data_IF_702353247545
#
_entry.id   IF_702353247545
#
_cell.length_a   1.000
_cell.length_b   1.000
_cell.length_c   1.000
_cell.angle_alpha   90.00
_cell.angle_beta   90.00
_cell.angle_gamma   90.00
#
_symmetry.space_group_name_H-M   'P 1'
#
loop_
_entity.id
_entity.type
_entity.pdbx_description
1 polymer ?
#
# COMPACT_ATOMS: atom_id res chain seq x y z
N UNK A 1 -4.98 -28.23 -25.31
CA UNK A 1 -4.31 -27.56 -24.44
C UNK A 1 -4.58 -26.58 -23.87
N UNK A 2 -4.95 -27.07 -22.26
CA UNK A 2 -5.98 -25.88 -21.14
C UNK A 2 -4.91 -25.03 -20.84
N UNK A 3 -5.28 -23.63 -21.25
CA UNK A 3 -3.43 -22.26 -20.47
C UNK A 3 -4.79 -22.10 -19.35
N UNK A 4 -4.34 -22.30 -18.40
CA UNK A 4 -5.08 -21.62 -17.18
C UNK A 4 -4.56 -20.52 -16.30
N UNK A 5 -3.15 -19.85 -16.92
CA UNK A 5 -2.40 -18.87 -16.56
C UNK A 5 -1.62 -18.31 -17.79
N UNK A 6 -1.21 -17.06 -18.15
CA UNK A 6 -1.30 -16.38 -19.39
C UNK A 6 -0.55 -15.51 -18.59
N UNK A 7 1.08 -15.28 -19.05
CA UNK A 7 2.04 -13.87 -18.65
C UNK A 7 2.40 -13.63 -19.90
N UNK A 8 2.31 -12.39 -20.01
CA UNK A 8 2.54 -11.49 -21.44
C UNK A 8 3.48 -10.05 -21.06
N UNK A 9 4.47 -10.06 -22.32
CA UNK A 9 5.58 -8.92 -22.14
C UNK A 9 5.72 -8.09 -23.29
N UNK A 10 6.34 -6.76 -23.73
CA UNK A 10 5.04 -6.30 -24.36
C UNK A 10 5.15 -5.66 -25.68
N UNK A 11 5.65 -6.56 -26.00
CA UNK A 11 5.61 -6.28 -28.16
C UNK A 11 5.10 -7.17 -28.49
N UNK A 12 4.29 -8.67 -28.04
CA UNK A 12 3.61 -9.26 -28.45
C UNK A 12 2.50 -9.75 -28.26
N UNK A 13 1.66 -8.77 -27.05
CA UNK A 13 0.30 -9.08 -26.26
C UNK A 13 -0.31 -9.27 -27.38
N UNK A 14 -0.53 -7.91 -28.30
CA UNK A 14 -1.86 -8.07 -28.98
C UNK A 14 -1.79 -9.14 -29.88
N UNK A 15 -0.77 -9.72 -30.61
CA UNK A 15 -1.19 -10.91 -31.39
C UNK A 15 -0.95 -11.81 -30.91
N UNK A 16 -1.02 -12.18 -29.40
CA UNK A 16 -1.24 -12.92 -28.66
C UNK A 16 -2.82 -13.23 -28.40
N UNK A 17 -2.98 -12.25 -27.43
CA UNK A 17 -4.42 -11.86 -27.25
C UNK A 17 -5.22 -12.25 -28.41
N UNK A 18 -5.12 -12.06 -29.83
CA UNK A 18 -6.21 -12.13 -30.89
C UNK A 18 -6.00 -13.31 -31.13
N UNK A 19 -4.97 -14.43 -31.77
CA UNK A 19 -5.16 -15.50 -32.67
C UNK A 19 -5.25 -16.46 -31.72
N UNK A 20 -5.12 -16.91 -30.74
CA UNK A 20 -5.72 -17.74 -29.60
C UNK A 20 -6.84 -17.61 -28.87
N UNK A 21 -7.78 -18.62 -29.10
CA UNK A 21 -9.26 -19.37 -28.12
C UNK A 21 -8.51 -19.11 -27.04
N UNK A 22 -8.75 -19.11 -25.54
CA UNK A 22 -8.14 -19.53 -24.29
C UNK A 22 -9.02 -19.95 -23.49
N UNK A 23 -10.16 -21.28 -23.69
CA UNK A 23 -10.67 -21.71 -22.90
C UNK A 23 -10.20 -22.13 -21.50
N UNK A 24 -11.15 -21.48 -20.47
CA UNK A 24 -10.86 -21.76 -19.50
C UNK A 24 -9.57 -21.18 -18.75
N UNK A 25 -9.34 -20.02 -19.31
CA UNK A 25 -8.29 -18.80 -18.64
C UNK A 25 -8.39 -17.69 -17.64
N UNK A 26 -7.84 -18.21 -16.13
CA UNK A 26 -8.52 -17.92 -14.79
C UNK A 26 -7.68 -16.33 -14.54
N UNK A 27 -6.41 -17.10 -15.12
CA UNK A 27 -5.01 -15.63 -14.99
C UNK A 27 -4.43 -14.91 -15.68
N UNK A 28 -4.08 -13.44 -15.38
CA UNK A 28 -3.64 -12.83 -16.72
C UNK A 28 -2.47 -12.48 -16.38
N UNK A 29 -1.49 -12.26 -16.53
CA UNK A 29 -0.27 -11.32 -16.05
C UNK A 29 0.29 -10.49 -17.15
N UNK A 30 0.00 -9.73 -17.19
CA UNK A 30 0.80 -8.48 -18.27
C UNK A 30 1.82 -7.18 -17.44
N UNK A 31 3.23 -7.93 -18.24
CA UNK A 31 4.17 -7.05 -17.56
C UNK A 31 4.80 -6.63 -18.84
N UNK A 32 5.43 -5.27 -18.17
CA UNK A 32 6.13 -4.24 -18.69
C UNK A 32 5.55 -3.54 -19.56
N UNK A 33 4.41 -3.51 -19.54
CA UNK A 33 3.35 -2.51 -20.97
C UNK A 33 3.45 -1.13 -20.86
N UNK A 34 4.24 -0.97 -22.33
CA UNK A 34 3.72 0.47 -22.38
C UNK A 34 2.93 1.67 -21.91
N UNK A 35 2.42 2.38 -21.89
CA UNK A 35 1.58 3.43 -21.90
C UNK A 35 0.29 3.22 -22.98
N UNK A 36 0.81 3.42 -24.21
CA UNK A 36 0.32 3.46 -25.14
C UNK A 36 -0.48 2.19 -25.50
N UNK A 37 0.63 0.90 -25.33
CA UNK A 37 -0.17 -0.13 -25.36
C UNK A 37 -1.25 -0.58 -23.91
N UNK A 38 -0.82 -0.05 -23.11
CA UNK A 38 -2.24 -0.24 -22.04
C UNK A 38 -3.58 0.29 -22.40
N UNK A 39 -3.02 2.01 -22.88
CA UNK A 39 -4.46 2.92 -23.30
C UNK A 39 -5.11 1.89 -24.10
N UNK A 40 -4.48 1.09 -25.14
CA UNK A 40 -5.05 0.89 -26.63
C UNK A 40 -5.84 -0.66 -25.85
N UNK A 41 -5.30 -1.20 -25.03
CA UNK A 41 -6.10 -2.55 -24.53
C UNK A 41 -6.83 -2.55 -23.64
N UNK A 42 -7.37 -1.47 -22.44
CA UNK A 42 -8.06 -1.28 -22.04
C UNK A 42 -9.12 -0.17 -22.10
N UNK A 43 -8.95 1.04 -22.66
CA UNK A 43 -9.51 1.96 -23.69
C UNK A 43 -10.89 1.13 -24.41
N UNK A 44 -10.32 0.15 -25.11
CA UNK A 44 -10.78 -0.05 -26.48
C UNK A 44 -11.66 -0.94 -26.15
N UNK A 45 -13.12 -1.60 -25.30
CA UNK A 45 -13.87 -2.07 -25.57
C UNK A 45 -13.96 -3.25 -25.68
N UNK A 46 -13.58 -3.73 -27.32
CA UNK A 46 -13.52 -4.11 -27.52
C UNK A 46 -13.12 -5.59 -28.02
N UNK A 47 -11.17 -5.23 -27.06
CA UNK A 47 -10.08 -6.39 -27.09
C UNK A 47 -10.33 -7.31 -26.02
N UNK A 48 -10.77 -6.53 -24.97
CA UNK A 48 -10.63 -7.60 -23.31
C UNK A 48 -11.85 -7.75 -23.20
N UNK A 49 -12.94 -7.23 -23.39
CA UNK A 49 -14.41 -7.26 -23.16
C UNK A 49 -14.93 -8.70 -23.51
N UNK A 50 -14.45 -9.28 -24.85
CA UNK A 50 -15.21 -10.15 -25.62
C UNK A 50 -14.73 -11.51 -25.16
N UNK A 51 -13.21 -11.29 -24.93
CA UNK A 51 -12.53 -12.77 -24.62
C UNK A 51 -13.01 -12.89 -23.32
N UNK A 52 -12.30 -11.91 -22.51
CA UNK A 52 -11.63 -12.39 -21.24
C UNK A 52 -12.87 -12.29 -19.68
N UNK A 53 -13.59 -10.59 -20.08
CA UNK A 53 -14.28 -10.74 -19.27
C UNK A 53 -14.95 -11.23 -18.47
N UNK A 54 -15.74 -12.60 -18.68
CA UNK A 54 -15.85 -13.60 -17.44
C UNK A 54 -15.51 -14.62 -17.22
N UNK A 55 -14.00 -14.69 -17.74
CA UNK A 55 -13.11 -15.76 -17.26
C UNK A 55 -11.94 -15.53 -16.24
N UNK A 56 -11.46 -14.02 -16.46
CA UNK A 56 -10.19 -13.45 -15.95
C UNK A 56 -10.81 -13.59 -14.07
N UNK A 57 -10.69 -14.31 -13.19
CA UNK A 57 -10.50 -14.02 -12.32
C UNK A 57 -9.24 -13.33 -11.13
N UNK A 58 -7.99 -13.90 -11.60
CA UNK A 58 -6.71 -12.96 -11.13
C UNK A 58 -6.35 -12.39 -12.65
N UNK A 59 -5.60 -10.97 -11.74
CA UNK A 59 -5.25 -10.78 -13.01
C UNK A 59 -3.69 -9.51 -12.32
N UNK A 60 -2.96 -9.57 -13.29
CA UNK A 60 -1.34 -8.88 -12.73
C UNK A 60 -0.90 -8.00 -13.70
N UNK A 61 -1.02 -6.51 -13.57
CA UNK A 61 -0.62 -5.73 -14.37
C UNK A 61 0.68 -5.33 -13.75
N UNK A 62 1.44 -4.82 -14.62
CA UNK A 62 2.65 -3.80 -14.65
C UNK A 62 3.23 -3.03 -15.71
N UNK A 63 2.52 -1.74 -15.50
CA UNK A 63 2.77 -1.10 -16.26
C UNK A 63 3.96 0.20 -15.43
N UNK A 64 4.45 0.45 -17.53
CA UNK A 64 6.26 1.38 -17.20
C UNK A 64 5.43 2.70 -17.78
N UNK A 65 4.35 3.37 -17.07
CA UNK A 65 3.85 5.02 -17.62
C UNK A 65 5.32 5.62 -18.10
N UNK A 66 5.31 6.26 -18.84
CA UNK A 66 5.86 7.57 -19.15
C UNK A 66 5.64 8.83 -18.23
N UNK A 67 6.84 8.95 -17.73
CA UNK A 67 7.01 9.98 -16.47
C UNK A 67 5.89 11.29 -15.95
N UNK A 68 4.68 11.56 -16.90
CA UNK A 68 3.46 12.92 -17.14
C UNK A 68 2.70 12.52 -16.95
N UNK A 69 1.80 11.57 -17.34
CA UNK A 69 0.38 11.58 -17.43
C UNK A 69 -0.43 10.18 -16.72
N UNK A 70 -1.17 10.10 -15.40
CA UNK A 70 -1.47 9.63 -14.20
C UNK A 70 -2.87 9.84 -14.67
N UNK A 71 -3.51 10.82 -15.48
CA UNK A 71 -5.30 10.36 -16.04
C UNK A 71 -5.10 9.02 -16.54
N UNK A 72 -3.94 8.15 -17.39
CA UNK A 72 -4.61 7.16 -18.01
C UNK A 72 -4.68 6.05 -16.97
N UNK A 73 -4.12 6.22 -16.00
CA UNK A 73 -3.85 5.44 -14.79
C UNK A 73 -5.20 4.87 -14.06
N UNK A 74 -5.72 6.11 -13.90
CA UNK A 74 -7.62 5.96 -13.09
C UNK A 74 -8.33 6.14 -14.72
N UNK A 75 -8.28 6.07 -15.70
CA UNK A 75 -8.98 5.63 -16.92
C UNK A 75 -8.61 4.13 -16.61
N UNK A 76 -7.23 3.31 -16.91
CA UNK A 76 -7.23 1.33 -17.02
C UNK A 76 -7.82 1.17 -15.81
N UNK A 77 -7.54 1.68 -14.53
CA UNK A 77 -8.20 1.05 -13.25
C UNK A 77 -9.90 1.44 -13.42
N UNK A 78 -10.21 2.34 -13.78
CA UNK A 78 -11.53 2.63 -13.68
C UNK A 78 -12.32 0.89 -15.12
N UNK A 79 -11.41 0.99 -16.00
CA UNK A 79 -11.56 -0.30 -17.04
C UNK A 79 -11.57 -1.51 -16.53
N UNK A 80 -10.12 -2.15 -15.92
CA UNK A 80 -10.17 -3.40 -14.91
C UNK A 80 -11.48 -3.70 -13.94
N UNK A 81 -11.60 -2.43 -13.58
CA UNK A 81 -13.15 -2.99 -12.42
C UNK A 81 -14.30 -2.64 -13.26
N UNK A 82 -14.33 -2.33 -14.45
CA UNK A 82 -15.48 -2.03 -15.11
C UNK A 82 -15.71 -3.58 -16.07
N UNK A 83 -14.66 -3.82 -16.64
CA UNK A 83 -14.52 -4.91 -17.65
C UNK A 83 -14.58 -6.43 -17.20
N UNK A 84 -13.79 -6.26 -15.78
CA UNK A 84 -13.70 -7.96 -15.24
C UNK A 84 -14.83 -8.18 -13.92
N UNK A 85 -15.98 -8.93 -14.87
CA UNK A 85 -17.09 -9.17 -13.48
C UNK A 85 -16.51 -10.17 -12.80
N UNK A 86 -15.83 -11.05 -12.92
CA UNK A 86 -15.60 -12.14 -12.04
C UNK A 86 -13.97 -11.63 -11.04
N UNK A 87 -13.45 -10.97 -11.72
CA UNK A 87 -12.13 -10.06 -10.78
C UNK A 87 -12.62 -10.74 -9.28
N UNK A 88 -11.64 -11.26 -8.74
CA UNK A 88 -11.26 -11.35 -7.73
C UNK A 88 -10.36 -11.01 -6.77
N UNK A 89 -8.87 -10.87 -7.46
CA UNK A 89 -8.04 -10.70 -7.00
C UNK A 89 -6.58 -9.75 -8.37
N UNK A 90 -6.90 -8.77 -7.74
CA UNK A 90 -5.64 -7.86 -8.58
C UNK A 90 -4.45 -7.31 -7.96
N UNK A 91 -3.13 -7.58 -8.82
CA UNK A 91 -1.89 -7.19 -8.41
C UNK A 91 -2.19 -5.89 -9.33
N UNK A 92 -1.38 -5.00 -8.74
CA UNK A 92 -1.12 -3.76 -9.69
C UNK A 92 -0.02 -2.95 -9.48
N UNK A 93 0.79 -3.06 -10.28
CA UNK A 93 2.52 -2.73 -10.33
C UNK A 93 3.29 -1.71 -11.07
N UNK A 94 3.79 -0.79 -10.69
CA UNK A 94 4.42 0.58 -11.09
C UNK A 94 5.75 0.01 -11.42
N UNK A 95 5.90 0.40 -12.57
CA UNK A 95 7.54 -0.17 -13.05
C UNK A 95 8.78 0.88 -13.16
N UNK A 96 8.46 1.88 -12.65
CA UNK A 96 9.13 2.58 -12.55
C UNK A 96 9.04 3.15 -11.20
N UNK A 97 9.89 2.26 -10.31
CA UNK A 97 9.90 2.70 -8.76
C UNK A 97 11.09 3.95 -7.90
N UNK A 98 11.32 5.02 -8.86
CA UNK A 98 12.37 6.10 -9.16
C UNK A 98 11.96 7.44 -9.78
N UNK A 99 10.60 8.21 -9.67
CA UNK A 99 10.48 9.65 -10.05
C UNK A 99 9.13 10.21 -9.52
N UNK A 100 9.61 10.90 -8.69
CA UNK A 100 8.47 12.00 -7.55
C UNK A 100 8.06 12.78 -8.68
N UNK A 101 6.32 12.43 -8.82
CA UNK A 101 5.29 13.13 -9.70
C UNK A 101 4.51 12.97 -8.18
N UNK A 102 3.41 14.59 -8.32
CA UNK A 102 2.73 14.90 -7.72
C UNK A 102 1.68 14.90 -8.56
N UNK A 103 0.35 13.95 -8.36
CA UNK A 103 -1.03 13.94 -8.81
C UNK A 103 -1.90 14.93 -8.55
N UNK A 104 -2.84 15.70 -8.85
CA UNK A 104 -4.19 16.35 -8.68
C UNK A 104 -5.12 15.27 -9.29
N UNK A 105 -5.93 15.13 -8.75
CA UNK A 105 -7.20 13.93 -9.11
C UNK A 105 -8.42 15.10 -9.23
N UNK A 106 -9.13 15.37 -10.54
CA UNK A 106 -10.42 16.39 -10.81
C UNK A 106 -12.02 16.17 -10.58
N UNK A 107 -11.96 14.70 -11.32
CA UNK A 107 -13.27 14.17 -11.76
C UNK A 107 -13.22 12.78 -10.83
N UNK A 108 -15.06 12.99 -10.47
CA UNK A 108 -15.10 11.38 -9.64
C UNK A 108 -15.81 10.89 -10.80
N UNK A 109 -15.67 9.96 -11.20
CA UNK A 109 -16.77 8.93 -12.12
C UNK A 109 -17.61 7.76 -10.95
N UNK A 110 -18.55 7.64 -11.85
CA UNK A 110 -19.77 7.13 -10.38
C UNK A 110 -20.18 6.01 -10.16
N UNK A 111 -20.12 5.04 -10.72
CA UNK A 111 -19.66 3.43 -10.09
C UNK A 111 -19.21 2.74 -11.03
N UNK A 112 -18.39 1.51 -10.06
CA UNK A 112 -17.47 0.65 -10.22
C UNK A 112 -18.39 -0.72 -10.35
N UNK A 113 -18.17 -1.12 -11.61
CA UNK A 113 -19.28 -2.78 -11.61
C UNK A 113 -18.63 -4.32 -11.05
N UNK A 114 -16.83 -3.66 -11.02
CA UNK A 114 -16.65 -4.85 -10.34
C UNK A 114 -16.99 -5.19 -8.53
N UNK A 115 -18.55 -5.93 -8.53
CA UNK A 115 -18.52 -6.35 -7.08
C UNK A 115 -18.23 -7.39 -6.52
N UNK A 116 -16.88 -8.30 -7.26
CA UNK A 116 -16.24 -9.25 -6.47
C UNK A 116 -14.51 -9.31 -5.89
N UNK A 117 -14.46 -8.20 -6.40
CA UNK A 117 -12.95 -8.00 -5.83
C UNK A 117 -12.73 -8.20 -4.50
N UNK A 118 -11.93 -9.46 -4.34
CA UNK A 118 -11.65 -9.44 -2.52
C UNK A 118 -10.38 -9.12 -2.51
N UNK A 119 -9.28 -9.36 -2.99
CA UNK A 119 -7.67 -9.32 -2.67
C UNK A 119 -7.18 -8.11 -3.70
N UNK A 120 -6.81 -6.92 -2.96
CA UNK A 120 -6.04 -5.78 -3.82
C UNK A 120 -4.99 -5.81 -3.37
N UNK A 121 -3.72 -5.67 -4.29
CA UNK A 121 -2.21 -5.60 -4.03
C UNK A 121 -1.93 -4.44 -4.58
N UNK A 122 -1.54 -3.24 -4.14
CA UNK A 122 -0.85 -2.37 -4.99
C UNK A 122 0.47 -1.96 -4.79
N UNK A 123 1.06 -1.83 -5.64
CA UNK A 123 2.76 -1.42 -6.01
C UNK A 123 3.04 0.08 -6.48
N UNK A 124 3.28 1.03 -6.00
CA UNK A 124 3.33 2.40 -6.59
C UNK A 124 4.30 3.35 -6.25
N UNK A 125 4.46 4.19 -7.11
CA UNK A 125 5.64 5.25 -6.17
C UNK A 125 4.69 6.21 -5.02
N UNK A 126 3.23 6.92 -5.18
CA UNK A 126 2.91 7.75 -4.12
C UNK A 126 1.55 6.82 -3.65
N UNK A 127 1.15 7.43 -2.54
CA UNK A 127 -0.18 7.26 -1.75
C UNK A 127 -1.32 7.37 -2.28
N UNK A 128 -1.59 8.72 -3.20
CA UNK A 128 -2.61 9.10 -3.90
C UNK A 128 -3.59 8.10 -4.47
N UNK A 129 -2.37 7.93 -5.32
CA UNK A 129 -3.27 6.87 -6.29
C UNK A 129 -4.16 5.37 -5.88
N UNK A 130 -3.59 5.17 -4.14
CA UNK A 130 -4.13 4.67 -3.53
C UNK A 130 -5.49 4.51 -2.79
N UNK A 131 -5.26 5.94 -2.57
CA UNK A 131 -6.46 7.08 -1.76
C UNK A 131 -7.97 7.03 -3.00
N UNK A 132 -7.27 7.19 -4.28
CA UNK A 132 -8.40 7.10 -5.38
C UNK A 132 -9.37 5.72 -5.24
N UNK A 133 -8.33 4.79 -5.73
CA UNK A 133 -9.00 3.28 -5.85
C UNK A 133 -9.57 2.88 -4.57
N UNK A 134 -9.44 3.50 -3.25
CA UNK A 134 -10.02 3.05 -2.17
C UNK A 134 -10.94 3.97 -1.88
N UNK A 135 -11.75 4.98 -2.44
CA UNK A 135 -12.78 5.91 -2.10
C UNK A 135 -13.94 5.10 -2.16
N UNK A 136 -14.24 4.20 -1.05
CA UNK A 136 -15.27 3.66 -1.30
C UNK A 136 -16.36 2.60 -2.24
N UNK A 137 -15.51 2.32 -3.04
CA UNK A 137 -16.21 1.90 -4.50
C UNK A 137 -16.07 0.17 -4.94
N UNK A 138 -14.57 -0.28 -3.55
CA UNK A 138 -14.74 -1.53 -3.81
C UNK A 138 -15.10 -2.46 -2.14
N UNK A 139 -16.60 -2.42 -2.44
CA UNK A 139 -16.91 -2.78 -0.88
C UNK A 139 -16.98 -4.09 -0.66
N UNK A 140 -16.59 -4.89 -1.59
CA UNK A 140 -15.94 -6.63 -0.92
C UNK A 140 -15.00 -6.83 -0.57
N UNK A 141 -14.37 -5.69 -1.12
CA UNK A 141 -12.53 -5.54 -0.61
C UNK A 141 -12.38 -7.08 1.03
N UNK A 142 -11.58 -7.76 0.55
CA UNK A 142 -11.18 -8.17 2.49
C UNK A 142 -9.60 -8.15 2.65
N UNK A 143 -8.84 -8.10 1.19
CA UNK A 143 -7.49 -8.18 1.61
C UNK A 143 -7.20 -6.33 0.57
N UNK A 144 -6.32 -6.23 1.56
CA UNK A 144 -5.16 -4.57 0.54
C UNK A 144 -3.88 -4.87 1.23
N UNK A 145 -2.74 -4.71 0.09
CA UNK A 145 -1.81 -4.92 0.33
C UNK A 145 -1.22 -2.99 -0.51
N UNK A 146 -0.99 -2.34 0.08
CA UNK A 146 0.02 -1.38 -0.57
C UNK A 146 1.80 -1.34 -0.03
N UNK A 147 2.36 -0.98 -1.19
CA UNK A 147 3.58 -1.12 -1.41
C UNK A 147 3.84 0.37 -1.57
N UNK A 148 4.49 1.11 -0.87
CA UNK A 148 5.04 2.37 -1.67
C UNK A 148 6.14 2.62 -1.69
N UNK A 149 6.72 3.62 -2.48
CA UNK A 149 8.23 4.04 -2.68
C UNK A 149 8.16 5.48 -1.68
N UNK A 150 6.48 6.15 -1.53
CA UNK A 150 6.91 7.46 -0.74
C UNK A 150 5.63 7.88 -0.38
N UNK A 151 5.37 8.48 0.67
CA UNK A 151 3.93 8.98 1.04
C UNK A 151 4.43 10.44 1.12
N UNK A 152 4.01 11.58 -0.01
CA UNK A 152 4.11 13.07 0.65
C UNK A 152 2.39 13.51 0.98
N UNK A 153 2.99 14.82 1.72
CA UNK A 153 1.32 15.43 2.29
C UNK A 153 0.69 15.80 0.70
N UNK A 154 -0.56 15.73 0.83
CA UNK A 154 -1.09 15.95 0.00
C UNK A 154 -1.65 17.63 -0.26
N UNK A 155 -1.51 17.93 -1.47
CA UNK A 155 -1.91 19.48 -1.49
C UNK A 155 -3.19 20.16 -1.32
N UNK A 156 -4.22 18.99 -1.34
CA UNK A 156 -5.39 19.61 -1.09
C UNK A 156 -6.48 18.20 -0.12
N UNK A 157 -6.81 18.95 0.43
CA UNK A 157 -7.33 18.29 2.20
C UNK A 157 -8.03 17.01 1.10
N UNK A 158 -7.74 15.65 1.61
CA UNK A 158 -8.06 14.82 2.08
C UNK A 158 -9.68 14.40 2.90
N UNK A 159 -10.45 14.85 2.40
CA UNK A 159 -11.63 15.62 3.18
C UNK A 159 -12.55 14.74 2.67
N UNK A 160 -13.41 13.74 3.02
CA UNK A 160 -14.67 12.72 2.32
C UNK A 160 -14.37 11.93 1.76
N UNK A 161 -13.32 10.75 2.60
CA UNK A 161 -13.41 9.46 2.11
C UNK A 161 -14.36 8.72 2.86
N UNK A 162 -14.53 7.44 2.24
CA UNK A 162 -16.01 6.53 2.57
C UNK A 162 -14.67 5.94 3.59
N UNK A 163 -15.78 4.88 4.50
CA UNK A 163 -15.18 3.37 5.27
C UNK A 163 -15.22 2.67 4.47
N UNK A 164 -14.21 1.67 4.77
CA UNK A 164 -14.01 0.81 3.85
C UNK A 164 -14.35 -0.32 4.73
N UNK A 165 -15.74 -0.89 5.12
CA UNK A 165 -15.90 -1.89 6.37
C UNK A 165 -16.13 -2.93 6.02
N UNK A 166 -15.92 -3.61 4.75
CA UNK A 166 -15.48 -4.99 5.04
C UNK A 166 -14.21 -6.09 5.11
N UNK A 167 -12.87 -4.61 4.77
CA UNK A 167 -11.30 -4.97 4.97
C UNK A 167 -11.20 -5.12 6.23
N UNK A 168 -10.65 -6.82 6.22
CA UNK A 168 -10.38 -7.76 6.91
C UNK A 168 -8.80 -7.57 7.39
N UNK A 169 -8.25 -7.73 6.47
CA UNK A 169 -6.83 -7.70 6.19
C UNK A 169 -5.96 -6.70 5.93
N UNK A 170 -4.89 -5.94 6.32
CA UNK A 170 -3.85 -4.36 5.61
C UNK A 170 -2.97 -4.60 5.56
N UNK A 171 -2.40 -4.37 4.45
CA UNK A 171 -0.80 -4.80 5.06
C UNK A 171 -0.17 -3.02 4.23
N UNK A 172 0.27 -2.22 5.08
CA UNK A 172 1.59 -0.92 4.54
C UNK A 172 2.61 -1.40 4.35
N UNK A 173 2.65 -0.89 3.43
CA UNK A 173 4.48 -0.72 3.72
C UNK A 173 5.30 0.83 2.55
N UNK A 174 5.65 0.94 3.32
CA UNK A 174 6.23 2.46 2.79
C UNK A 174 8.01 2.49 2.51
N UNK A 175 9.07 2.39 1.76
CA UNK A 175 9.94 2.57 1.72
C UNK A 175 10.96 3.81 2.43
N UNK A 176 10.28 4.75 1.55
CA UNK A 176 11.34 6.06 1.81
C UNK A 176 10.42 6.42 3.61
N UNK A 177 11.44 7.46 3.68
CA UNK A 177 10.49 8.55 4.89
C UNK A 177 9.54 9.27 4.85
N UNK A 178 8.92 9.28 5.34
CA UNK A 178 7.60 10.25 5.61
C UNK A 178 7.07 10.95 7.06
N UNK A 179 7.02 12.09 6.53
CA UNK A 179 6.49 12.95 7.65
C UNK A 179 5.06 13.05 7.71
N UNK A 180 4.38 12.30 7.01
CA UNK A 180 2.49 12.27 6.49
C UNK A 180 1.64 11.64 7.77
N UNK A 181 2.32 10.57 8.48
CA UNK A 181 1.91 9.80 9.29
C UNK A 181 0.08 9.92 9.70
N UNK A 182 0.43 11.24 10.72
CA UNK A 182 -0.54 11.62 11.36
C UNK A 182 -1.64 12.11 10.08
N UNK A 183 -1.19 12.72 9.27
CA UNK A 183 -2.11 12.95 8.14
C UNK A 183 -2.90 12.61 7.15
N UNK A 184 -2.02 11.13 6.79
CA UNK A 184 -2.85 10.26 5.91
C UNK A 184 -2.39 8.50 6.42
N UNK A 185 -1.88 8.17 7.07
CA UNK A 185 -1.85 6.73 7.33
C UNK A 185 -2.77 6.63 8.23
N UNK A 186 -2.48 7.30 9.94
CA UNK A 186 -3.91 7.39 10.75
C UNK A 186 -5.61 7.97 10.28
N UNK A 187 -5.58 8.28 9.57
CA UNK A 187 -7.01 8.80 8.99
C UNK A 187 -6.86 7.44 8.25
N UNK A 188 -6.46 7.06 7.64
CA UNK A 188 -6.76 5.74 6.31
C UNK A 188 -7.11 4.74 7.36
N UNK A 189 -6.34 4.53 8.20
CA UNK A 189 -6.65 3.10 9.31
C UNK A 189 -7.80 3.01 9.95
N UNK A 190 -8.01 4.77 10.04
CA UNK A 190 -9.49 4.81 11.31
C UNK A 190 -10.89 4.62 10.48
N UNK A 191 -10.55 4.47 8.88
CA UNK A 191 -11.75 4.35 8.26
C UNK A 191 -11.91 2.39 7.73
N UNK A 192 -11.07 1.27 8.47
CA UNK A 192 -10.79 0.38 8.57
C UNK A 192 -11.55 -0.05 9.75
N UNK A 193 -12.69 0.32 10.45
CA UNK A 193 -12.87 -0.32 11.72
C UNK A 193 -13.16 -2.07 11.93
N UNK A 194 -13.17 -2.54 10.82
CA UNK A 194 -13.60 -3.85 10.94
C UNK A 194 -12.23 -4.97 10.54
N UNK A 195 -11.11 -4.34 11.05
CA UNK A 195 -9.57 -4.89 10.81
C UNK A 195 -9.61 -5.62 11.70
N UNK A 196 -9.11 -7.41 10.93
CA UNK A 196 -8.42 -8.01 11.74
C UNK A 196 -7.51 -8.31 11.93
N UNK A 197 -6.89 -8.13 10.58
CA UNK A 197 -5.25 -8.28 10.61
C UNK A 197 -4.73 -6.57 10.42
N UNK A 198 -3.17 -6.65 11.11
CA UNK A 198 -2.53 -5.39 10.25
C UNK A 198 -1.67 -5.60 10.25
N UNK A 199 -0.43 -5.11 9.27
CA UNK A 199 0.72 -5.09 9.35
C UNK A 199 1.65 -3.32 8.42
N UNK A 200 2.29 -2.70 9.34
CA UNK A 200 3.02 -1.77 9.03
C UNK A 200 4.44 -1.61 8.84
N UNK A 201 5.01 -1.57 7.65
CA UNK A 201 6.58 -1.32 7.64
C UNK A 201 6.91 0.19 7.27
N UNK A 202 7.16 0.69 8.03
CA UNK A 202 7.30 2.59 8.00
C UNK A 202 8.24 3.12 8.43
N UNK A 203 9.27 4.26 7.73
CA UNK A 203 10.02 4.88 8.12
C UNK A 203 9.32 6.63 8.35
N UNK A 204 9.45 7.21 9.45
CA UNK A 204 8.38 8.11 9.82
C UNK A 204 9.28 8.83 10.28
N UNK A 205 8.78 10.64 9.79
CA UNK A 205 9.08 11.79 10.72
C UNK A 205 8.16 12.13 11.62
N UNK A 206 8.64 12.24 12.97
CA UNK A 206 7.60 12.64 14.21
C UNK A 206 8.26 14.28 14.58
N UNK A 207 7.31 15.43 14.73
CA UNK A 207 7.72 16.68 15.54
C UNK A 207 8.59 16.17 17.02
N UNK A 208 7.43 15.75 17.57
CA UNK A 208 8.16 15.82 19.18
C UNK A 208 8.25 14.57 20.09
N UNK A 209 7.58 13.11 19.19
CA UNK A 209 7.31 12.34 20.03
C UNK A 209 7.67 10.86 18.75
N UNK A 210 8.51 10.06 19.32
CA UNK A 210 8.69 8.87 18.61
C UNK A 210 7.50 7.75 18.42
N UNK A 211 7.50 7.16 17.29
CA UNK A 211 6.17 6.36 17.68
C UNK A 211 6.41 4.59 18.84
N UNK A 212 6.06 4.52 19.85
CA UNK A 212 6.06 4.15 20.69
C UNK A 212 4.79 3.21 21.16
N UNK A 213 4.89 1.94 21.96
CA UNK A 213 3.74 1.45 22.84
C UNK A 213 2.41 2.09 23.14
N UNK A 214 2.60 3.67 24.05
CA UNK A 214 1.57 4.51 24.47
C UNK A 214 1.07 5.09 23.13
N UNK A 215 1.88 5.22 21.91
CA UNK A 215 1.24 6.37 20.91
C UNK A 215 0.85 4.88 19.99
N UNK A 216 1.17 3.87 19.44
CA UNK A 216 0.32 2.59 19.05
C UNK A 216 -0.92 2.54 19.49
N UNK A 217 -1.10 2.36 21.09
CA UNK A 217 -2.29 2.02 21.94
C UNK A 217 -3.26 3.06 21.73
N UNK A 218 -3.44 4.36 21.84
CA UNK A 218 -4.15 5.28 21.59
C UNK A 218 -4.44 5.62 20.30
N UNK A 219 -3.36 5.40 19.29
CA UNK A 219 -3.90 6.08 17.84
C UNK A 219 -4.30 4.86 17.20
N UNK A 220 -3.84 3.81 17.40
CA UNK A 220 -4.32 2.40 16.24
C UNK A 220 -5.28 1.38 17.20
N UNK A 221 -4.97 0.96 18.78
CA UNK A 221 -5.62 -0.11 19.48
C UNK A 221 -6.54 0.15 19.32
N UNK A 222 -6.95 1.24 20.09
CA UNK A 222 -8.08 2.27 20.79
C UNK A 222 -8.90 2.11 19.47
N UNK A 223 -8.87 2.01 18.24
CA UNK A 223 -9.62 2.67 17.05
C UNK A 223 -9.88 1.59 15.97
N UNK A 224 -9.17 0.40 16.21
CA UNK A 224 -9.71 -0.75 15.99
C UNK A 224 -9.70 -2.66 16.04
N UNK A 225 -10.88 -2.04 17.20
CA UNK A 225 -10.89 -2.26 17.91
C UNK A 225 -11.88 -4.10 17.76
N UNK A 226 -11.61 -4.51 16.49
CA UNK A 226 -11.86 -6.00 15.68
C UNK A 226 -10.08 -6.54 15.59
N UNK A 227 -8.81 -5.55 16.00
CA UNK A 227 -7.98 -6.11 15.45
C UNK A 227 -7.62 -7.82 16.24
N UNK A 228 -7.14 -8.57 15.60
CA UNK A 228 -6.71 -9.64 16.47
C UNK A 228 -5.10 -9.97 15.73
N UNK A 229 -4.92 -9.59 14.88
CA UNK A 229 -3.44 -9.33 15.16
C UNK A 229 -2.62 -8.01 14.48
N UNK A 230 -1.53 -7.81 15.37
CA UNK A 230 -0.52 -6.36 14.84
C UNK A 230 0.46 -6.58 15.08
N UNK A 231 0.87 -7.03 13.62
CA UNK A 231 2.82 -6.54 13.51
C UNK A 231 3.14 -5.48 12.50
N UNK A 232 4.19 -4.59 13.16
CA UNK A 232 5.11 -3.76 12.68
C UNK A 232 6.55 -4.00 12.65
N UNK A 233 7.15 -3.15 11.76
CA UNK A 233 8.18 -2.68 12.09
C UNK A 233 8.43 -1.15 11.36
N UNK A 234 8.41 -0.15 12.77
CA UNK A 234 8.41 1.18 12.38
C UNK A 234 9.93 2.00 12.71
N UNK A 235 10.53 2.74 12.05
CA UNK A 235 11.50 3.63 12.36
C UNK A 235 10.65 4.73 12.65
N UNK A 236 10.66 5.51 13.54
CA UNK A 236 10.61 7.55 14.04
C UNK A 236 11.53 8.10 14.24
N UNK A 237 11.94 9.13 13.49
CA UNK A 237 12.86 9.84 13.56
C UNK A 237 12.07 11.17 13.90
N UNK A 238 12.82 11.79 15.37
CA UNK A 238 12.56 13.15 15.78
C UNK A 238 13.15 13.93 15.92
N UNK A 239 13.32 15.07 15.34
CA UNK A 239 14.15 16.01 15.91
C UNK A 239 14.32 16.26 17.41
N UNK A 240 15.46 16.53 17.74
CA UNK A 240 15.90 16.80 19.18
C UNK A 240 16.56 18.42 19.39
N UNK A 241 15.20 19.19 20.32
CA UNK A 241 15.65 20.44 20.69
C UNK A 241 16.36 20.41 22.11
N UNK A 242 17.26 21.65 22.49
CA UNK A 242 17.90 21.34 23.57
C UNK A 242 17.54 21.23 25.00
N UNK A 243 15.97 21.24 25.00
CA UNK A 243 15.50 21.01 26.63
C UNK A 243 14.74 19.83 26.36
N UNK A 244 14.79 18.60 25.43
CA UNK A 244 13.80 17.56 25.60
C UNK A 244 14.53 16.31 26.45
N UNK A 245 14.09 15.71 27.27
CA UNK A 245 14.39 14.78 28.11
C UNK A 245 14.27 13.18 26.98
N UNK A 246 15.46 12.79 26.79
CA UNK A 246 15.59 11.84 25.49
C UNK A 246 15.37 10.32 26.67
N UNK A 247 14.54 9.72 26.06
CA UNK A 247 13.92 7.93 26.37
C UNK A 247 15.31 7.34 26.19
N UNK A 248 15.48 6.56 27.71
CA UNK A 248 16.36 5.29 27.63
C UNK A 248 15.63 4.53 26.60
N UNK A 249 16.42 3.50 26.28
CA UNK A 249 16.11 2.05 25.68
C UNK A 249 15.00 1.61 26.28
N UNK A 250 15.15 1.03 27.62
CA UNK A 250 14.27 0.80 28.69
C UNK A 250 13.07 1.34 28.87
N UNK A 251 13.22 2.84 29.09
CA UNK A 251 11.62 3.52 28.83
C UNK A 251 10.98 3.52 27.97
N UNK A 252 11.44 3.78 26.83
CA UNK A 252 10.92 2.94 25.51
C UNK A 252 10.05 1.97 25.31
N UNK A 253 11.28 0.79 25.86
CA UNK A 253 10.59 -0.83 25.89
C UNK A 253 9.86 -1.20 27.48
N UNK A 254 9.62 -0.14 28.38
CA UNK A 254 8.73 -0.36 29.20
C UNK A 254 7.10 0.29 28.64
N UNK A 255 6.88 1.33 27.60
CA UNK A 255 5.89 1.23 27.08
C UNK A 255 5.07 0.22 26.38
N UNK A 256 5.63 -0.85 26.25
CA UNK A 256 4.65 -1.69 25.54
C UNK A 256 4.53 -3.33 26.59
N UNK A 257 4.93 -2.33 27.76
CA UNK A 257 4.77 -3.90 28.98
C UNK A 257 3.28 -4.52 28.85
N UNK A 258 2.07 -3.64 28.76
CA UNK A 258 1.10 -3.85 28.72
C UNK A 258 0.26 -4.18 26.80
N UNK A 259 1.13 -4.18 26.23
CA UNK A 259 0.97 -3.99 24.87
C UNK A 259 0.16 -5.56 24.44
N UNK A 260 -0.86 -5.61 23.78
CA UNK A 260 -1.28 -7.07 23.85
C UNK A 260 -1.13 -7.72 22.72
N UNK A 261 0.23 -7.92 21.75
CA UNK A 261 0.41 -8.43 20.69
C UNK A 261 1.92 -8.90 20.98
N UNK A 262 1.97 -9.68 20.54
CA UNK A 262 3.73 -10.46 20.54
C UNK A 262 4.86 -9.53 20.99
N UNK A 263 6.29 -10.36 21.36
CA UNK A 263 7.10 -9.40 21.56
C UNK A 263 7.47 -8.47 21.29
N UNK A 264 7.36 -7.24 21.54
CA UNK A 264 7.68 -5.81 20.67
C UNK A 264 9.56 -6.01 21.63
N UNK A 265 10.07 -5.40 20.41
CA UNK A 265 11.55 -5.17 19.96
C UNK A 265 11.96 -3.68 20.15
N UNK A 266 12.28 -2.83 20.98
CA UNK A 266 12.76 -1.68 20.85
C UNK A 266 14.01 -1.40 21.01
N UNK A 267 14.44 -0.65 19.69
CA UNK A 267 15.76 0.53 20.43
C UNK A 267 15.88 1.64 20.02
N UNK A 268 16.93 2.49 20.61
CA UNK A 268 16.76 4.39 20.43
C UNK A 268 18.17 4.92 19.94
N UNK A 269 17.99 5.76 19.03
CA UNK A 269 19.78 6.17 19.28
C UNK A 269 19.44 7.62 18.66
N UNK A 270 20.49 8.43 19.41
CA UNK A 270 20.57 9.64 19.64
C UNK A 270 21.73 10.21 18.77
N UNK A 271 21.38 10.95 17.26
CA UNK A 271 22.69 11.23 17.13
C UNK A 271 22.38 13.16 17.27
N UNK A 272 23.61 13.07 18.64
CA UNK A 272 22.89 15.01 19.06
C UNK A 272 23.97 15.97 18.13
N UNK A 273 24.92 15.19 17.30
CA UNK A 273 25.54 16.19 16.35
C UNK A 273 24.85 16.58 15.31
N UNK A 274 23.94 15.58 14.79
CA UNK A 274 22.81 16.22 13.69
C UNK A 274 21.66 16.86 14.40
N UNK A 275 21.21 16.85 15.83
CA UNK A 275 19.99 17.14 16.62
C UNK A 275 18.64 15.48 16.00
N UNK A 276 19.25 14.73 16.03
CA UNK A 276 18.34 13.70 15.30
C UNK A 276 18.28 12.49 16.39
N UNK A 277 16.78 12.03 16.91
CA UNK A 277 16.82 10.95 17.38
C UNK A 277 16.66 9.79 16.50
N UNK A 278 16.41 8.11 16.34
CA UNK A 278 15.94 7.59 16.23
C UNK A 278 15.50 6.69 16.85
N UNK A 279 13.96 5.76 16.65
CA UNK A 279 13.26 5.38 17.98
C UNK A 279 13.02 4.01 16.50
N UNK A 280 13.48 2.67 16.72
CA UNK A 280 12.85 1.50 15.99
C UNK A 280 12.37 1.12 16.60
N UNK A 281 10.95 0.06 16.21
CA UNK A 281 10.42 -0.63 17.19
C UNK A 281 10.19 -1.88 15.83
N UNK A 282 9.69 -3.44 16.33
CA UNK A 282 8.88 -4.22 15.70
C UNK A 282 8.44 -5.22 16.50
N UNK A 283 7.56 -6.39 15.98
CA UNK A 283 7.02 -7.06 16.24
C UNK A 283 7.63 -8.55 15.99
N UNK A 284 8.16 -8.95 17.07
CA UNK A 284 8.86 -10.28 16.76
C UNK A 284 8.03 -11.75 16.48
N UNK A 285 7.93 -12.58 15.35
CA UNK A 285 9.13 -12.44 14.82
C UNK A 285 8.67 -11.65 13.72
N UNK A 286 9.16 -10.58 13.00
CA UNK A 286 9.06 -9.41 11.55
C UNK A 286 9.56 -10.47 10.74
N UNK A 287 9.49 -10.75 9.25
CA UNK A 287 9.89 -10.35 8.51
C UNK A 287 10.54 -9.33 7.67
N UNK A 288 11.39 -8.91 8.47
CA UNK A 288 12.33 -7.70 8.07
C UNK A 288 12.59 -7.96 6.05
N UNK A 289 11.93 -6.85 5.85
CA UNK A 289 11.95 -6.92 4.15
C UNK A 289 13.36 -6.02 3.28
N UNK A 290 13.35 -5.26 4.58
CA UNK A 290 14.40 -4.17 4.51
C UNK A 290 15.69 -3.84 5.67
N UNK A 291 17.11 -3.74 5.44
CA UNK A 291 18.05 -3.44 6.06
C UNK A 291 18.38 -2.14 6.28
N UNK A 292 17.74 -0.98 6.03
CA UNK A 292 18.10 0.12 5.75
C UNK A 292 18.04 1.00 6.97
N UNK A 293 18.84 1.71 7.40
CA UNK A 293 19.47 2.98 8.90
C UNK A 293 19.04 1.60 10.21
N UNK A 294 19.86 0.58 10.11
CA UNK A 294 19.80 -0.38 11.19
C UNK A 294 20.87 0.21 11.99
N UNK A 295 20.92 0.33 13.47
CA UNK A 295 21.88 1.33 14.48
C UNK A 295 22.79 0.13 15.11
N UNK A 296 23.84 0.44 15.75
CA UNK A 296 24.61 -0.03 16.70
C UNK A 296 23.89 -0.97 17.91
N UNK A 297 22.32 -0.09 18.32
CA UNK A 297 21.71 -0.54 19.21
C UNK A 297 21.00 -1.35 18.67
N UNK A 298 20.59 -2.14 17.35
CA UNK A 298 19.78 -3.22 17.07
C UNK A 298 20.11 -4.79 17.88
N UNK A 299 19.24 -5.05 18.55
CA UNK A 299 19.18 -6.19 18.98
C UNK A 299 20.60 -7.34 18.37
N UNK A 300 21.24 -7.93 19.41
CA UNK A 300 22.55 -9.42 18.80
C UNK A 300 23.80 -8.26 17.66
N UNK A 301 23.38 -7.37 17.79
CA UNK A 301 24.08 -6.78 16.63
C UNK A 301 24.61 -6.84 15.33
N UNK A 302 25.23 -6.11 14.70
CA UNK A 302 25.57 -6.33 12.70
C UNK A 302 26.64 -6.87 12.43
#
# INVERSE_FOLDING_TARGET
>A
MKIKWLDLESSFMKNILHVVDYPNLYGLGLYNIEEETAKYLFTDERLISSIFKNQITTLIIAIDPDKKDWSIMENICNQIFTVFINLTHLIFCHASYKNNARLLFKNRSPTFSSSSLLILNIKVQTFRVCLYILDGRLEQLHTLHIELANILPPSEEIENQRKIPNLKYFVLSCLLKTSSYNQLILPLLYRMTNLEKLALNLTVSVKETFIDGYYLKKNILNHISQLKQFTFDIRSYMFINNEMNLPSKEDIQRRFDDFPYTNVISCVDYFLEYKEGLCHIYSYPFLMKHYEDVTNNFPDGL
#
